data_IF_016125682513
#
_entry.id   IF_016125682513
#
_cell.length_a   1.000
_cell.length_b   1.000
_cell.length_c   1.000
_cell.angle_alpha   90.00
_cell.angle_beta   90.00
_cell.angle_gamma   90.00
#
_symmetry.space_group_name_H-M   'P 1'
#
loop_
_entity.id
_entity.type
_entity.pdbx_description
1 polymer ?
#
# COMPACT_ATOMS: atom_id res chain seq x y z
N UNK A 1 6.32 -9.31 6.75
CA UNK A 1 5.24 -9.71 6.69
C UNK A 1 4.50 -9.05 5.43
N UNK A 2 3.65 -9.80 4.68
CA UNK A 2 2.64 -9.91 3.57
C UNK A 2 1.20 -10.16 3.55
N UNK A 3 0.70 -9.99 2.85
CA UNK A 3 -1.05 -10.00 2.44
C UNK A 3 -1.16 -10.13 1.15
N UNK A 4 -1.91 -11.35 0.94
CA UNK A 4 -2.26 -11.53 -0.22
C UNK A 4 -4.59 -11.67 -0.88
N UNK A 5 -4.19 -11.37 -1.96
CA UNK A 5 -5.82 -11.07 -2.29
C UNK A 5 -5.73 -11.89 -3.38
N UNK A 6 -7.25 -12.19 -3.62
CA UNK A 6 -7.63 -12.21 -5.79
C UNK A 6 -8.04 -10.92 -5.68
N UNK A 7 -7.82 -10.19 -6.96
CA UNK A 7 -7.93 -8.85 -7.27
C UNK A 7 -8.63 -9.60 -9.17
N UNK A 8 -9.34 -9.07 -9.69
CA UNK A 8 -9.42 -8.32 -11.43
C UNK A 8 -8.07 -8.09 -11.73
N UNK A 9 -7.36 -8.40 -12.45
CA UNK A 9 -6.26 -8.40 -13.30
C UNK A 9 -6.55 -7.52 -14.15
N UNK A 10 -5.72 -6.45 -14.49
CA UNK A 10 -5.86 -5.72 -15.95
C UNK A 10 -6.96 -4.30 -16.37
N UNK A 11 -8.04 -4.52 -15.09
CA UNK A 11 -9.58 -3.60 -15.11
C UNK A 11 -9.53 -3.42 -16.56
N UNK A 12 -10.46 -4.46 -17.18
CA UNK A 12 -10.95 -4.79 -18.74
C UNK A 12 -12.19 -5.54 -17.84
N UNK A 13 -13.66 -5.52 -19.15
CA UNK A 13 -14.91 -5.54 -18.96
C UNK A 13 -14.29 -7.62 -18.44
N UNK A 14 -13.23 -8.20 -19.26
CA UNK A 14 -13.20 -9.49 -19.23
C UNK A 14 -11.97 -10.04 -18.28
N UNK A 15 -12.01 -8.81 -17.46
CA UNK A 15 -10.35 -8.97 -16.54
C UNK A 15 -10.77 -10.67 -15.41
N UNK A 16 -9.65 -11.44 -15.45
CA UNK A 16 -9.22 -12.56 -14.79
C UNK A 16 -9.00 -12.12 -13.30
N UNK A 17 -9.28 -12.98 -12.44
CA UNK A 17 -9.04 -12.75 -10.98
C UNK A 17 -7.35 -13.30 -10.60
N UNK A 18 -6.76 -12.86 -10.12
CA UNK A 18 -5.36 -12.93 -10.11
C UNK A 18 -4.69 -13.12 -9.09
N UNK A 19 -3.60 -13.95 -8.30
CA UNK A 19 -3.54 -13.10 -7.09
C UNK A 19 -2.39 -11.90 -7.23
N UNK A 20 -3.00 -11.24 -5.93
CA UNK A 20 -2.03 -9.84 -6.20
C UNK A 20 -1.50 -9.96 -4.51
N UNK A 21 -0.34 -9.54 -4.54
CA UNK A 21 0.55 -9.62 -3.01
C UNK A 21 0.82 -8.45 -3.21
N UNK A 22 0.99 -7.65 -1.71
CA UNK A 22 1.58 -7.36 -1.07
C UNK A 22 2.95 -7.89 -0.46
N UNK A 23 4.18 -7.31 -0.04
CA UNK A 23 5.40 -7.75 0.81
C UNK A 23 5.86 -6.47 1.40
N UNK A 24 5.89 -6.70 2.40
CA UNK A 24 6.18 -5.64 3.62
C UNK A 24 7.62 -5.72 3.37
N UNK A 25 8.88 -4.53 2.98
CA UNK A 25 9.87 -5.42 3.18
C UNK A 25 10.99 -4.37 4.25
N UNK A 26 10.50 -3.47 4.76
CA UNK A 26 11.17 -2.56 5.55
C UNK A 26 10.00 -2.11 6.61
N UNK A 27 10.54 -1.65 7.74
CA UNK A 27 9.25 -0.73 8.73
C UNK A 27 10.24 0.21 9.50
N UNK A 28 9.88 1.56 10.05
CA UNK A 28 10.16 2.55 10.21
C UNK A 28 9.46 3.58 11.11
N UNK A 29 9.69 3.83 12.12
CA UNK A 29 9.33 4.36 13.41
C UNK A 29 8.84 6.19 12.82
N UNK A 30 8.00 6.36 12.90
CA UNK A 30 7.35 7.86 12.51
C UNK A 30 6.86 8.47 13.76
N UNK A 31 7.37 9.77 14.75
CA UNK A 31 6.53 9.91 15.51
C UNK A 31 5.48 8.85 16.86
N UNK A 32 7.51 7.91 16.88
CA UNK A 32 6.93 6.78 18.16
C UNK A 32 5.91 5.75 17.64
N UNK A 33 5.26 5.36 16.12
CA UNK A 33 4.74 4.57 15.35
C UNK A 33 5.25 3.78 14.67
N UNK A 34 5.35 2.73 15.24
CA UNK A 34 6.42 1.83 13.78
C UNK A 34 5.50 1.09 13.19
N UNK A 35 5.56 1.57 11.44
CA UNK A 35 4.70 1.05 10.70
C UNK A 35 5.59 0.23 9.43
N UNK A 36 5.20 -0.46 8.66
CA UNK A 36 5.60 -0.74 7.65
C UNK A 36 6.07 0.46 6.06
N UNK A 37 7.29 1.03 6.16
CA UNK A 37 7.31 2.41 5.58
C UNK A 37 8.00 1.79 4.13
N UNK A 38 8.21 0.43 3.40
CA UNK A 38 8.68 0.09 2.26
C UNK A 38 7.99 -1.19 1.68
N UNK A 39 7.33 -0.98 0.81
CA UNK A 39 6.77 -2.32 0.26
C UNK A 39 6.78 -2.64 -1.17
N UNK A 40 6.69 -3.75 -1.57
CA UNK A 40 6.95 -3.90 -3.54
C UNK A 40 5.26 -4.74 -3.14
N UNK A 41 4.68 -4.82 -4.68
CA UNK A 41 3.59 -5.29 -4.83
C UNK A 41 3.70 -5.72 -6.22
N UNK A 42 2.96 -7.21 -6.32
CA UNK A 42 2.99 -8.39 -7.45
C UNK A 42 1.61 -8.85 -7.89
N UNK A 43 1.52 -8.93 -9.13
CA UNK A 43 0.88 -9.74 -9.41
C UNK A 43 1.36 -11.08 -10.13
N UNK A 44 0.74 -11.75 -9.06
CA UNK A 44 1.33 -13.71 -9.33
C UNK A 44 0.55 -13.84 -10.87
N UNK A 45 1.60 -14.29 -11.98
CA UNK A 45 0.88 -14.54 -12.99
C UNK A 45 1.70 -15.94 -13.58
N UNK A 46 1.60 -16.80 -14.32
CA UNK A 46 1.90 -17.88 -14.84
C UNK A 46 3.28 -17.62 -15.08
N UNK A 47 3.61 -16.60 -16.10
CA UNK A 47 4.90 -16.19 -16.57
C UNK A 47 6.07 -15.47 -15.56
N UNK A 48 5.43 -15.50 -14.31
CA UNK A 48 6.67 -15.03 -13.42
C UNK A 48 5.69 -13.71 -12.40
N UNK A 49 6.48 -13.14 -11.98
CA UNK A 49 5.96 -12.17 -10.77
C UNK A 49 5.98 -10.97 -11.74
N UNK A 50 5.14 -10.54 -11.71
CA UNK A 50 4.95 -8.96 -12.06
C UNK A 50 4.99 -8.03 -11.44
N UNK A 51 6.04 -7.40 -11.30
CA UNK A 51 6.27 -6.08 -10.29
C UNK A 51 5.19 -4.79 -10.49
N UNK A 52 4.33 -4.42 -9.85
CA UNK A 52 3.30 -3.57 -10.36
C UNK A 52 3.58 -1.99 -9.61
N UNK A 53 4.41 -2.20 -8.39
CA UNK A 53 3.94 -1.02 -7.55
C UNK A 53 5.12 -1.00 -6.31
N UNK A 54 6.30 -0.68 -6.12
CA UNK A 54 7.22 -0.53 -5.08
C UNK A 54 6.94 1.08 -4.45
N UNK A 55 6.69 1.04 -2.95
CA UNK A 55 5.78 2.14 -2.61
C UNK A 55 6.83 2.36 -1.21
N UNK A 56 7.25 3.52 -0.96
CA UNK A 56 7.91 3.95 -0.03
C UNK A 56 7.24 5.09 0.81
N UNK A 57 6.52 5.09 1.77
CA UNK A 57 6.42 6.12 3.23
C UNK A 57 7.51 6.88 3.49
N UNK A 58 7.57 8.13 3.05
CA UNK A 58 9.03 9.31 3.60
C UNK A 58 8.01 10.31 4.46
N UNK A 59 6.87 10.18 5.28
CA UNK A 59 6.54 10.91 5.90
C UNK A 59 4.59 10.83 6.66
N UNK A 60 5.01 11.30 7.45
CA UNK A 60 3.46 10.97 8.21
C UNK A 60 3.25 12.42 8.51
N UNK A 61 1.55 12.84 8.55
CA UNK A 61 1.32 14.41 8.92
C UNK A 61 0.02 13.31 9.40
N UNK A 62 -0.14 14.19 10.58
CA UNK A 62 -1.52 13.99 11.41
C UNK A 62 -2.52 15.09 10.90
N UNK A 63 -3.59 14.63 10.26
CA UNK A 63 -4.79 15.58 9.98
C UNK A 63 -5.34 16.02 11.17
N UNK A 64 -5.35 17.42 11.71
CA UNK A 64 -5.99 17.98 13.05
C UNK A 64 -7.59 18.65 12.20
N UNK A 65 -8.72 17.67 13.25
CA UNK A 65 -9.85 17.78 12.89
C UNK A 65 -10.07 19.29 13.69
N UNK A 66 -9.86 19.68 14.77
CA UNK A 66 -10.04 20.99 15.39
C UNK A 66 -9.79 21.94 14.51
N UNK A 67 -10.36 22.56 13.96
CA UNK A 67 -11.06 23.69 13.18
C UNK A 67 -10.49 24.54 14.54
N UNK A 68 -9.39 25.66 14.35
CA UNK A 68 -9.54 26.93 15.45
C UNK A 68 -10.48 27.66 14.84
N UNK A 69 -11.68 27.62 16.29
CA UNK A 69 -12.79 28.48 16.08
C UNK A 69 -12.06 29.62 16.40
N UNK A 70 -11.92 30.58 15.63
CA UNK A 70 -11.62 32.27 16.04
C UNK A 70 -12.46 32.90 16.63
N UNK A 71 -13.19 32.85 17.45
CA UNK A 71 -13.99 33.98 18.15
C UNK A 71 -13.58 35.36 18.63
N UNK A 72 -13.88 36.37 17.45
CA UNK A 72 -13.46 37.12 17.36
C UNK A 72 -14.42 38.22 17.80
#
# INVERSE_FOLDING_TARGET
TSFEAKRYYGGKTNSKLKTWRINMTSHKTFDGVKIPNKSNVSWKLKEGDFNWLNLEIIKLEKYNSEKNIIID
#
